data_IF_358874362607
#
_entry.id   IF_358874362607
#
_cell.length_a   1.000
_cell.length_b   1.000
_cell.length_c   1.000
_cell.angle_alpha   90.00
_cell.angle_beta   90.00
_cell.angle_gamma   90.00
#
_symmetry.space_group_name_H-M   'P 1'
#
loop_
_entity.id
_entity.type
_entity.pdbx_description
1 polymer ?
#
# COMPACT_ATOMS: atom_id res chain seq x y z
N UNK A 1 -19.44 -86.51 -40.27
CA UNK A 1 -19.19 -84.96 -39.77
C UNK A 1 -18.84 -85.44 -38.15
N UNK A 2 -18.03 -85.70 -38.24
CA UNK A 2 -17.34 -85.97 -36.88
C UNK A 2 -17.65 -84.89 -35.89
N UNK A 3 -17.90 -85.14 -34.02
CA UNK A 3 -18.13 -84.28 -33.47
C UNK A 3 -17.04 -83.71 -32.84
N UNK A 4 -15.66 -84.34 -33.05
CA UNK A 4 -14.69 -83.44 -32.73
C UNK A 4 -14.62 -82.28 -33.76
N UNK A 5 -14.73 -82.39 -34.38
CA UNK A 5 -14.24 -80.89 -35.23
C UNK A 5 -15.87 -79.98 -34.82
N UNK A 6 -16.94 -80.51 -34.20
CA UNK A 6 -17.54 -79.03 -34.15
C UNK A 6 -17.23 -78.74 -32.38
N UNK A 7 -16.93 -79.53 -31.50
CA UNK A 7 -16.06 -79.33 -30.58
C UNK A 7 -15.04 -78.23 -30.53
N UNK A 8 -13.84 -78.59 -31.58
CA UNK A 8 -12.71 -78.15 -31.82
C UNK A 8 -13.34 -76.33 -32.92
N UNK A 9 -14.39 -76.29 -33.50
CA UNK A 9 -15.01 -75.11 -34.07
C UNK A 9 -15.16 -74.22 -32.31
N UNK A 10 -16.25 -74.65 -31.79
CA UNK A 10 -17.21 -74.16 -30.26
C UNK A 10 -15.49 -73.59 -29.30
N UNK A 11 -14.29 -74.24 -29.35
CA UNK A 11 -13.44 -73.83 -28.20
C UNK A 11 -12.37 -72.74 -28.82
N UNK A 12 -12.53 -72.70 -30.29
CA UNK A 12 -11.90 -71.47 -31.20
C UNK A 12 -12.73 -70.34 -30.77
N UNK A 13 -14.38 -70.38 -31.24
CA UNK A 13 -14.67 -69.25 -30.68
C UNK A 13 -15.10 -68.89 -29.71
N UNK A 14 -14.77 -69.69 -28.12
CA UNK A 14 -14.70 -68.95 -27.48
C UNK A 14 -13.42 -68.23 -26.82
N UNK A 15 -12.42 -69.01 -27.31
CA UNK A 15 -10.74 -68.21 -27.47
C UNK A 15 -10.67 -66.88 -27.74
N UNK A 16 -11.42 -66.80 -29.22
CA UNK A 16 -11.54 -65.66 -30.03
C UNK A 16 -12.08 -63.89 -28.94
N UNK A 17 -12.90 -64.52 -28.09
CA UNK A 17 -14.03 -63.88 -27.22
C UNK A 17 -13.57 -62.88 -25.95
N UNK A 18 -12.50 -64.09 -25.15
CA UNK A 18 -11.57 -63.85 -23.99
C UNK A 18 -10.53 -62.72 -25.00
N UNK A 19 -9.91 -62.93 -25.83
CA UNK A 19 -8.97 -61.92 -25.97
C UNK A 19 -9.27 -60.64 -26.79
N UNK A 20 -10.09 -60.14 -27.24
CA UNK A 20 -11.03 -59.32 -27.41
C UNK A 20 -11.17 -58.36 -26.77
N UNK A 21 -12.39 -59.22 -25.54
CA UNK A 21 -12.66 -58.77 -24.23
C UNK A 21 -11.72 -58.25 -23.65
N UNK A 22 -10.43 -58.92 -23.42
CA UNK A 22 -9.43 -58.33 -22.67
C UNK A 22 -8.58 -57.06 -23.15
N UNK A 23 -8.63 -56.96 -24.54
CA UNK A 23 -7.90 -55.78 -25.12
C UNK A 23 -8.92 -54.77 -24.38
N UNK A 24 -10.38 -55.09 -25.08
CA UNK A 24 -11.93 -53.52 -25.04
C UNK A 24 -11.42 -53.28 -22.93
N UNK A 25 -10.99 -54.04 -21.96
CA UNK A 25 -11.18 -53.92 -20.97
C UNK A 25 -9.61 -52.39 -20.61
N UNK A 26 -8.53 -53.53 -21.13
CA UNK A 26 -7.24 -52.47 -21.27
C UNK A 26 -7.36 -51.19 -21.87
N UNK A 27 -8.21 -50.75 -22.89
CA UNK A 27 -8.11 -49.90 -23.85
C UNK A 27 -9.23 -48.63 -22.78
N UNK A 28 -10.52 -49.36 -21.92
CA UNK A 28 -11.21 -49.26 -21.08
C UNK A 28 -10.19 -48.12 -20.00
N UNK A 29 -9.39 -49.06 -19.67
CA UNK A 29 -8.89 -48.50 -17.84
C UNK A 29 -7.88 -47.86 -18.24
N UNK A 30 -7.21 -47.56 -19.71
CA UNK A 30 -6.06 -46.68 -20.36
C UNK A 30 -6.67 -45.67 -20.62
N UNK A 31 -7.81 -45.08 -21.09
CA UNK A 31 -8.76 -44.12 -21.13
C UNK A 31 -9.28 -43.34 -20.05
N UNK A 32 -9.77 -44.50 -19.06
CA UNK A 32 -10.24 -43.75 -17.26
C UNK A 32 -8.85 -43.09 -16.59
N UNK A 33 -8.09 -44.21 -16.89
CA UNK A 33 -6.16 -43.44 -16.41
C UNK A 33 -6.07 -41.70 -16.99
N UNK A 34 -6.27 -41.86 -18.35
CA UNK A 34 -5.94 -40.51 -18.77
C UNK A 34 -6.46 -39.89 -18.84
N UNK A 35 -7.99 -39.89 -18.77
CA UNK A 35 -9.24 -39.33 -18.18
C UNK A 35 -8.38 -38.34 -16.77
N UNK A 36 -8.51 -39.69 -15.65
CA UNK A 36 -7.77 -39.00 -14.22
C UNK A 36 -7.05 -38.46 -13.91
N UNK A 37 -5.67 -38.59 -14.92
CA UNK A 37 -4.78 -37.90 -15.04
C UNK A 37 -4.66 -36.36 -15.32
N UNK A 38 -5.21 -35.93 -16.51
CA UNK A 38 -6.03 -35.16 -17.31
C UNK A 38 -6.69 -34.19 -16.10
N UNK A 39 -7.61 -34.72 -15.66
CA UNK A 39 -8.77 -34.47 -14.08
C UNK A 39 -7.91 -34.01 -12.96
N UNK A 40 -6.83 -34.49 -12.73
CA UNK A 40 -5.49 -34.27 -11.43
C UNK A 40 -5.06 -33.16 -12.07
N UNK A 41 -4.56 -32.97 -13.12
CA UNK A 41 -3.53 -31.37 -14.04
C UNK A 41 -4.52 -30.41 -13.74
N UNK A 42 -5.82 -30.54 -14.27
CA UNK A 42 -6.92 -29.48 -14.28
C UNK A 42 -6.84 -29.08 -12.87
N UNK A 43 -6.77 -29.53 -11.88
CA UNK A 43 -7.54 -28.50 -10.52
C UNK A 43 -6.06 -28.77 -9.66
N UNK A 44 -4.64 -28.51 -10.52
CA UNK A 44 -3.61 -27.50 -10.13
C UNK A 44 -3.78 -26.30 -10.81
N UNK A 45 -3.72 -25.19 -9.83
CA UNK A 45 -3.91 -23.75 -9.91
C UNK A 45 -2.44 -23.48 -9.19
N UNK A 46 -1.87 -22.44 -10.25
CA UNK A 46 -0.71 -21.43 -9.95
C UNK A 46 -1.60 -20.29 -9.72
N UNK A 47 -0.42 -19.58 -8.57
CA UNK A 47 -0.61 -18.57 -7.91
C UNK A 47 0.44 -17.33 -9.19
N UNK A 48 0.12 -16.46 -10.05
CA UNK A 48 0.84 -15.64 -10.19
C UNK A 48 1.34 -14.58 -9.37
N UNK A 49 2.37 -13.71 -9.04
CA UNK A 49 2.74 -12.94 -8.20
C UNK A 49 2.10 -11.66 -8.28
N UNK A 50 1.35 -11.42 -8.73
CA UNK A 50 0.36 -10.38 -9.43
C UNK A 50 -0.72 -10.24 -7.88
N UNK A 51 -1.28 -11.15 -8.17
CA UNK A 51 -2.28 -11.66 -7.19
C UNK A 51 -1.87 -12.51 -6.24
N UNK A 52 -3.00 -12.73 -5.31
CA UNK A 52 -3.07 -13.58 -4.03
C UNK A 52 -4.52 -14.66 -4.62
N UNK A 53 -3.93 -15.98 -4.01
CA UNK A 53 -4.77 -17.00 -4.39
C UNK A 53 -5.44 -17.40 -3.12
N UNK A 54 -7.02 -16.74 -2.89
CA UNK A 54 -7.72 -17.06 -1.60
C UNK A 54 -8.92 -18.38 -1.76
N UNK A 55 -8.21 -19.27 -0.84
CA UNK A 55 -9.00 -20.91 -1.16
C UNK A 55 -10.04 -21.16 -0.26
N UNK A 56 -11.48 -20.74 -0.33
CA UNK A 56 -12.21 -20.72 0.73
C UNK A 56 -13.23 -22.07 0.80
N UNK A 57 -13.74 -22.30 1.81
CA UNK A 57 -14.39 -24.00 2.00
C UNK A 57 -13.63 -24.81 3.10
N UNK A 58 -14.31 -26.09 2.93
CA UNK A 58 -13.68 -27.07 4.08
C UNK A 58 -12.38 -26.98 4.23
N UNK A 59 -11.61 -26.74 4.68
CA UNK A 59 -10.26 -27.06 4.88
C UNK A 59 -10.02 -27.21 5.89
N UNK A 60 -8.17 -28.39 5.86
CA UNK A 60 -8.27 -29.20 6.80
C UNK A 60 -8.36 -28.90 8.29
N UNK A 61 -7.93 -27.84 8.53
CA UNK A 61 -7.14 -27.05 9.94
C UNK A 61 -8.15 -25.98 9.68
N UNK A 62 -9.62 -26.38 10.09
CA UNK A 62 -11.05 -25.48 10.28
C UNK A 62 -11.00 -23.97 10.13
N UNK A 63 -9.91 -23.70 9.39
CA UNK A 63 -9.64 -22.10 8.91
C UNK A 63 -10.78 -21.86 7.71
N UNK A 64 -11.69 -20.52 7.49
CA UNK A 64 -12.39 -20.34 7.06
C UNK A 64 -12.33 -20.44 5.14
N UNK A 65 -10.79 -19.87 4.85
CA UNK A 65 -10.37 -19.28 4.06
C UNK A 65 -8.23 -19.53 4.46
N UNK A 66 -7.87 -20.18 3.32
CA UNK A 66 -6.51 -19.98 2.88
C UNK A 66 -5.73 -19.15 1.67
N UNK A 67 -5.06 -18.08 2.40
CA UNK A 67 -4.56 -17.23 1.07
C UNK A 67 -3.30 -18.10 0.77
N UNK A 68 -2.94 -17.46 -0.22
CA UNK A 68 -1.59 -17.37 -0.86
C UNK A 68 -1.22 -17.12 -1.83
N UNK A 69 0.18 -16.16 -1.59
CA UNK A 69 0.83 -15.38 -2.44
C UNK A 69 2.21 -15.84 -3.37
N UNK A 70 2.12 -16.52 -4.54
CA UNK A 70 3.14 -17.18 -4.84
C UNK A 70 2.76 -18.99 -4.72
N UNK A 71 3.44 -19.28 -5.81
CA UNK A 71 3.22 -20.67 -5.66
C UNK A 71 2.15 -21.83 -6.54
N UNK A 72 1.72 -22.25 -5.85
CA UNK A 72 0.68 -23.46 -6.29
C UNK A 72 0.02 -23.84 -5.62
N UNK A 73 -1.54 -24.52 -5.54
CA UNK A 73 -2.28 -24.97 -4.94
C UNK A 73 -3.07 -26.30 -5.47
N UNK A 74 -3.16 -27.22 -4.32
CA UNK A 74 -4.33 -28.24 -5.40
C UNK A 74 -5.48 -28.00 -4.87
N UNK A 75 -6.91 -28.34 -5.16
CA UNK A 75 -8.00 -27.51 -4.70
C UNK A 75 -9.33 -28.44 -5.57
N UNK A 76 -9.39 -29.19 -4.15
CA UNK A 76 -10.61 -29.82 -4.27
C UNK A 76 -11.93 -29.68 -4.96
N UNK A 77 -12.28 -30.20 -6.23
CA UNK A 77 -13.87 -29.09 -6.99
C UNK A 77 -15.31 -29.45 -6.06
N UNK A 78 -15.45 -30.18 -5.31
CA UNK A 78 -16.79 -30.55 -4.58
C UNK A 78 -16.66 -29.61 -3.18
N UNK A 79 -15.54 -29.27 -2.56
CA UNK A 79 -15.75 -28.73 -0.98
C UNK A 79 -15.05 -27.62 -1.03
N UNK A 80 -13.97 -27.24 -2.21
CA UNK A 80 -13.25 -25.80 -1.99
C UNK A 80 -13.28 -25.10 -3.57
N UNK A 81 -13.59 -24.14 -2.89
CA UNK A 81 -13.59 -22.95 -4.34
C UNK A 81 -13.06 -21.69 -4.20
N UNK A 82 -11.99 -21.15 -5.15
CA UNK A 82 -11.05 -20.18 -4.81
C UNK A 82 -11.36 -18.52 -5.84
N UNK A 83 -10.85 -17.63 -5.49
CA UNK A 83 -10.96 -16.34 -6.11
C UNK A 83 -9.54 -15.78 -5.77
N UNK A 84 -9.39 -14.64 -7.11
CA UNK A 84 -8.33 -13.96 -6.79
C UNK A 84 -8.36 -12.73 -6.49
N UNK A 85 -7.51 -11.96 -5.38
CA UNK A 85 -7.34 -10.79 -5.05
C UNK A 85 -6.36 -9.77 -5.79
N UNK A 86 -6.42 -8.44 -6.47
CA UNK A 86 -5.62 -8.16 -7.67
C UNK A 86 -4.23 -7.01 -6.73
N UNK A 87 -3.38 -7.41 -6.95
CA UNK A 87 -2.04 -6.70 -5.95
C UNK A 87 -1.74 -5.48 -6.59
N UNK A 88 -2.86 -4.95 -7.80
CA UNK A 88 -2.61 -3.81 -8.51
C UNK A 88 -2.53 -1.99 -7.39
N UNK A 89 -1.97 -1.50 -7.39
CA UNK A 89 -1.88 -0.13 -6.44
C UNK A 89 -3.27 0.53 -6.97
N UNK A 90 -4.17 1.11 -6.39
CA UNK A 90 -4.97 1.89 -6.71
C UNK A 90 -4.63 3.31 -5.83
N UNK A 91 -4.83 4.52 -7.01
CA UNK A 91 -4.31 5.91 -6.64
C UNK A 91 -6.03 6.52 -5.63
N UNK A 92 -5.63 6.89 -4.96
CA UNK A 92 -7.05 7.75 -4.66
C UNK A 92 -6.63 9.12 -3.83
N UNK A 93 -7.24 9.63 -4.54
CA UNK A 93 -7.49 11.54 -4.44
C UNK A 93 -8.53 11.48 -3.56
N UNK A 94 -7.65 11.77 -1.88
CA UNK A 94 -8.82 12.96 -1.32
C UNK A 94 -8.62 14.41 -1.10
N UNK A 95 -9.81 15.22 -1.69
CA UNK A 95 -9.63 16.83 -1.72
C UNK A 95 -10.57 16.67 -0.29
N UNK A 96 -9.44 17.11 1.03
CA UNK A 96 -10.17 17.07 2.21
C UNK A 96 -9.90 18.60 2.25
N UNK A 97 -11.32 18.79 2.28
CA UNK A 97 -11.40 20.38 2.26
C UNK A 97 -11.90 20.52 4.03
N UNK A 98 -11.90 21.76 4.72
CA UNK A 98 -12.77 22.77 5.68
C UNK A 98 -12.59 21.83 7.26
N UNK A 99 -11.11 21.00 7.12
CA UNK A 99 -10.66 20.25 8.11
C UNK A 99 -10.51 21.12 9.05
N UNK A 100 -10.87 21.00 10.51
CA UNK A 100 -10.60 21.76 11.38
C UNK A 100 -9.32 21.47 12.57
N UNK A 101 -8.59 22.44 12.71
CA UNK A 101 -7.33 22.14 13.45
C UNK A 101 -7.51 22.19 14.82
N UNK A 102 -6.35 21.19 15.73
CA UNK A 102 -6.66 22.17 17.34
C UNK A 102 -6.89 23.13 17.59
N UNK A 103 -6.50 24.21 16.89
CA UNK A 103 -6.67 25.65 17.04
C UNK A 103 -8.23 26.01 16.63
N UNK A 104 -9.30 25.16 15.93
CA UNK A 104 -10.46 25.60 15.62
C UNK A 104 -10.05 26.25 13.92
N UNK A 105 -9.09 26.21 13.34
CA UNK A 105 -9.04 26.61 11.95
C UNK A 105 -9.56 25.95 10.84
N UNK A 106 -10.02 25.80 10.02
CA UNK A 106 -10.18 25.52 8.82
C UNK A 106 -9.24 24.87 8.28
N UNK A 107 -8.79 24.04 7.17
CA UNK A 107 -7.58 24.00 6.62
C UNK A 107 -8.05 23.10 5.62
N UNK A 108 -7.47 23.28 4.25
CA UNK A 108 -7.54 22.32 3.28
C UNK A 108 -6.55 21.70 3.09
N UNK A 109 -6.67 20.37 2.94
CA UNK A 109 -5.30 19.43 2.54
C UNK A 109 -5.60 18.42 1.59
N UNK A 110 -5.73 18.99 0.52
CA UNK A 110 -5.51 17.84 -0.88
C UNK A 110 -4.31 16.84 -0.74
N UNK A 111 -4.69 15.89 -0.86
CA UNK A 111 -3.76 14.53 -1.07
C UNK A 111 -3.97 13.33 -1.99
N UNK A 112 -3.16 12.56 -2.28
CA UNK A 112 -3.21 11.62 -3.00
C UNK A 112 -2.28 10.28 -2.17
N UNK A 113 -3.31 9.39 -1.86
CA UNK A 113 -2.73 7.78 -1.09
C UNK A 113 -2.85 6.67 -2.37
N UNK A 114 -1.60 6.33 -1.65
CA UNK A 114 -1.66 4.93 -2.74
C UNK A 114 -1.75 3.63 -2.18
N UNK A 115 -2.74 2.77 -2.40
CA UNK A 115 -2.81 1.58 -1.72
C UNK A 115 -2.93 0.53 -2.31
N UNK A 116 -2.47 -0.67 -1.10
CA UNK A 116 -2.99 -1.93 -2.10
C UNK A 116 -3.50 -2.88 -1.35
N UNK A 117 -3.55 -3.87 -1.64
CA UNK A 117 -3.91 -5.22 -0.37
C UNK A 117 -2.33 -5.72 0.18
N UNK A 118 -2.85 -5.97 1.49
CA UNK A 118 -1.59 -6.79 2.14
C UNK A 118 -1.01 -7.95 1.52
N UNK A 119 0.02 -8.18 1.75
CA UNK A 119 0.72 -9.61 1.33
C UNK A 119 1.33 -10.44 2.46
N UNK A 120 0.95 -9.30 3.70
CA UNK A 120 1.92 -9.56 5.05
C UNK A 120 0.75 -10.73 5.62
N UNK A 121 1.25 -12.30 5.72
CA UNK A 121 0.21 -13.61 5.80
C UNK A 121 -0.58 -13.11 7.22
N UNK A 122 -0.38 -12.46 8.37
CA UNK A 122 -1.39 -12.00 9.49
C UNK A 122 -1.97 -10.84 9.07
N UNK A 123 -2.40 -10.35 7.65
CA UNK A 123 -3.03 -9.25 7.74
C UNK A 123 -4.39 -10.33 6.10
N UNK A 124 -3.68 -10.79 5.47
CA UNK A 124 -3.98 -11.33 4.39
C UNK A 124 -5.53 -11.96 4.48
N UNK A 125 -5.71 -12.55 5.55
CA UNK A 125 -6.86 -13.39 5.81
C UNK A 125 -7.53 -12.70 6.23
N UNK A 126 -7.91 -11.33 6.64
CA UNK A 126 -8.70 -9.77 6.72
C UNK A 126 -9.12 -9.51 5.31
N UNK A 127 -8.07 -9.36 4.37
CA UNK A 127 -7.78 -9.16 2.72
C UNK A 127 -8.99 -9.71 2.22
N UNK A 128 -8.88 -11.52 2.63
CA UNK A 128 -9.91 -12.45 2.16
C UNK A 128 -11.30 -12.39 2.66
N UNK A 129 -11.07 -12.36 3.65
CA UNK A 129 -12.77 -12.15 4.51
C UNK A 129 -13.43 -11.08 4.29
N UNK A 130 -12.90 -9.60 3.65
CA UNK A 130 -13.45 -8.43 3.93
C UNK A 130 -13.52 -8.05 2.42
N UNK A 131 -12.71 -8.31 1.67
CA UNK A 131 -12.54 -8.04 0.03
C UNK A 131 -12.97 -8.82 -0.83
N UNK A 132 -13.08 -9.79 -0.61
CA UNK A 132 -13.21 -11.01 -1.76
C UNK A 132 -14.55 -10.41 -1.99
N UNK A 133 -14.54 -10.88 -3.49
CA UNK A 133 -16.02 -10.50 -4.11
C UNK A 133 -16.38 -9.14 -4.06
N UNK A 134 -15.72 -8.06 -3.84
CA UNK A 134 -15.56 -6.67 -4.27
C UNK A 134 -14.97 -6.21 -5.17
N UNK A 135 -15.69 -5.32 -5.79
CA UNK A 135 -15.05 -4.57 -7.00
C UNK A 135 -13.90 -3.93 -6.41
N UNK A 136 -12.92 -3.41 -7.75
CA UNK A 136 -11.88 -2.52 -7.13
C UNK A 136 -12.34 -1.11 -7.05
N UNK A 137 -13.49 -0.50 -7.10
CA UNK A 137 -14.20 0.42 -7.12
C UNK A 137 -14.75 0.32 -5.44
N UNK A 138 -15.58 -0.65 -5.33
CA UNK A 138 -16.19 -0.76 -3.66
C UNK A 138 -14.62 -0.69 -2.69
N UNK A 139 -13.63 -1.39 -3.25
CA UNK A 139 -12.57 -1.42 -2.17
C UNK A 139 -11.97 0.12 -2.31
N UNK A 140 -11.71 0.90 -3.62
CA UNK A 140 -11.66 2.19 -3.45
C UNK A 140 -12.17 3.66 -2.59
N UNK A 141 -13.45 2.69 -2.73
CA UNK A 141 -14.61 3.69 -1.75
C UNK A 141 -14.12 3.70 -0.48
N UNK A 142 -13.63 2.20 0.00
CA UNK A 142 -14.07 1.70 1.56
C UNK A 142 -12.49 2.16 1.75
N UNK A 143 -11.65 2.19 1.38
CA UNK A 143 -10.52 2.76 1.27
C UNK A 143 -10.27 4.05 1.72
N UNK A 144 -10.88 5.30 0.70
CA UNK A 144 -11.15 6.13 0.84
C UNK A 144 -11.49 7.12 2.18
N UNK A 145 -12.98 6.44 2.40
CA UNK A 145 -13.45 7.02 3.45
C UNK A 145 -12.93 6.29 4.82
N UNK A 146 -12.01 5.19 5.20
CA UNK A 146 -11.02 5.13 5.92
C UNK A 146 -9.98 6.19 6.00
N UNK A 147 -8.97 6.11 4.73
CA UNK A 147 -8.21 7.54 4.85
C UNK A 147 -8.75 9.20 5.19
N UNK A 148 -9.89 9.26 4.81
CA UNK A 148 -10.26 10.87 5.25
C UNK A 148 -11.29 10.69 6.20
N UNK A 149 -11.68 9.54 7.25
CA UNK A 149 -11.66 9.83 8.81
C UNK A 149 -10.43 10.08 9.16
N UNK A 150 -9.27 9.09 9.02
CA UNK A 150 -8.05 9.61 9.89
C UNK A 150 -7.49 10.77 9.67
N UNK A 151 -7.73 11.10 8.36
CA UNK A 151 -7.13 12.64 8.27
C UNK A 151 -7.48 13.64 8.98
N UNK A 152 -8.83 13.48 9.18
CA UNK A 152 -9.39 14.53 10.03
C UNK A 152 -8.93 14.33 11.19
N UNK A 153 -8.76 12.99 12.08
CA UNK A 153 -8.52 12.74 13.55
C UNK A 153 -7.16 13.15 13.40
N UNK A 154 -6.30 13.40 12.61
CA UNK A 154 -4.65 13.75 12.98
C UNK A 154 -4.82 15.19 12.71
N UNK A 155 -5.59 15.71 11.62
CA UNK A 155 -5.55 17.22 11.64
C UNK A 155 -6.22 18.18 12.69
N UNK A 156 -7.10 17.33 13.50
CA UNK A 156 -7.85 17.99 14.85
C UNK A 156 -6.87 17.42 16.17
N UNK A 157 -5.95 17.22 16.11
CA UNK A 157 -4.72 16.97 17.06
C UNK A 157 -3.55 17.94 17.05
N UNK A 158 -3.40 18.54 16.13
CA UNK A 158 -2.55 19.27 15.44
C UNK A 158 -2.36 20.33 15.08
N UNK A 159 -1.39 21.81 15.86
CA UNK A 159 -1.47 22.88 15.88
C UNK A 159 -1.30 23.02 14.49
N UNK A 160 -1.81 24.47 13.51
CA UNK A 160 -1.53 24.96 12.34
C UNK A 160 -0.45 24.92 11.70
N UNK A 161 0.03 25.76 13.12
CA UNK A 161 2.29 25.64 12.50
C UNK A 161 3.05 24.62 12.39
N UNK A 162 2.49 23.71 13.22
CA UNK A 162 2.84 22.32 13.29
C UNK A 162 2.74 21.95 12.01
N UNK A 163 1.41 21.87 11.68
CA UNK A 163 0.94 21.44 10.60
C UNK A 163 1.85 22.09 9.10
N UNK A 164 2.08 23.21 9.31
CA UNK A 164 2.36 24.39 8.20
C UNK A 164 4.42 23.83 8.00
N UNK A 165 4.83 23.93 9.31
CA UNK A 165 6.32 23.66 9.57
C UNK A 165 6.69 22.16 8.92
N UNK A 166 6.71 21.35 9.49
CA UNK A 166 6.53 19.86 9.51
C UNK A 166 5.31 18.97 8.58
N UNK A 167 6.16 19.08 7.61
CA UNK A 167 5.11 18.20 6.11
C UNK A 167 5.41 16.74 6.38
N UNK A 168 6.47 16.80 7.17
CA UNK A 168 6.73 14.54 7.13
C UNK A 168 6.39 14.31 8.76
N UNK A 169 6.30 14.86 9.58
CA UNK A 169 5.62 14.74 11.19
C UNK A 169 3.77 14.32 10.68
N UNK A 170 3.68 14.82 9.76
CA UNK A 170 2.22 14.97 9.52
C UNK A 170 1.93 13.39 8.61
N UNK A 171 2.43 13.53 7.67
CA UNK A 171 2.70 12.59 6.87
C UNK A 171 2.68 11.30 7.47
N UNK A 172 3.98 11.05 8.82
CA UNK A 172 4.09 10.35 9.40
C UNK A 172 2.63 9.72 10.47
N UNK A 173 1.87 10.96 10.84
CA UNK A 173 1.19 10.49 12.02
C UNK A 173 -0.15 9.53 10.67
N UNK A 174 -0.18 10.88 10.03
CA UNK A 174 -1.82 10.06 8.86
C UNK A 174 -1.15 8.74 9.21
N UNK A 175 -0.08 8.15 8.18
CA UNK A 175 0.25 6.80 7.62
C UNK A 175 0.04 5.63 8.97
N UNK A 176 0.89 6.34 10.53
CA UNK A 176 0.33 5.45 11.20
C UNK A 176 -1.15 4.84 11.70
N UNK A 177 -2.13 6.51 11.01
CA UNK A 177 -3.52 6.23 11.78
C UNK A 177 -3.76 5.46 10.74
N UNK A 178 -3.80 5.72 9.29
CA UNK A 178 -4.57 5.03 8.05
C UNK A 178 -4.22 3.20 8.27
N UNK A 179 -2.78 3.04 8.46
CA UNK A 179 -2.45 1.39 8.27
C UNK A 179 -2.32 0.87 9.61
N UNK A 180 -2.97 1.60 10.62
CA UNK A 180 -3.22 0.84 11.73
C UNK A 180 -5.19 0.40 11.77
N UNK A 181 -5.79 1.20 11.10
CA UNK A 181 -7.38 1.04 10.16
C UNK A 181 -7.08 -0.11 9.11
N UNK A 182 -6.38 0.05 8.25
CA UNK A 182 -6.25 -0.54 6.94
C UNK A 182 -5.73 -1.66 7.32
N UNK A 183 -5.03 -2.54 8.17
CA UNK A 183 -4.48 -3.79 9.01
C UNK A 183 -5.98 -4.46 8.82
N UNK A 184 -6.59 -4.03 9.50
CA UNK A 184 -8.26 -4.85 9.73
C UNK A 184 -8.60 -5.17 8.97
N UNK A 185 -8.73 -4.78 7.73
CA UNK A 185 -9.62 -4.70 6.37
C UNK A 185 -8.77 -5.58 5.69
N UNK A 186 -7.26 -5.43 5.59
CA UNK A 186 -6.84 -6.43 4.67
C UNK A 186 -5.73 -5.64 3.97
N UNK A 187 -5.89 -3.85 3.82
CA UNK A 187 -4.95 -3.10 3.11
C UNK A 187 -3.61 -2.78 3.94
N UNK A 188 -2.76 -2.20 2.82
CA UNK A 188 -1.76 -1.47 3.16
C UNK A 188 -1.14 0.15 2.49
N UNK A 189 -1.17 0.92 3.40
CA UNK A 189 -0.57 2.18 2.49
C UNK A 189 0.77 1.69 1.45
N UNK A 190 0.69 2.46 0.55
CA UNK A 190 2.08 2.11 -0.58
C UNK A 190 2.70 3.20 -0.42
N UNK A 191 2.05 4.55 -0.53
CA UNK A 191 2.65 5.97 -0.71
C UNK A 191 1.57 6.82 0.08
N UNK A 192 1.81 8.11 0.45
CA UNK A 192 1.42 9.27 0.84
C UNK A 192 1.81 10.53 0.01
N UNK A 193 1.26 11.48 -0.81
CA UNK A 193 1.49 12.57 -1.21
C UNK A 193 0.47 13.78 -0.51
N UNK A 194 0.81 14.52 0.20
CA UNK A 194 -0.01 15.80 0.49
C UNK A 194 0.58 16.98 -0.37
N UNK A 195 -0.23 17.80 -1.33
CA UNK A 195 -0.40 18.60 -1.53
C UNK A 195 0.02 20.07 -0.56
N UNK A 196 -0.36 21.27 -1.73
CA UNK A 196 -0.35 22.32 -0.79
C UNK A 196 -1.14 22.75 0.36
N UNK A 197 -1.14 22.59 1.36
CA UNK A 197 -1.70 23.05 2.78
C UNK A 197 -2.49 24.31 2.75
N UNK A 198 -3.96 24.88 2.71
CA UNK A 198 -4.02 26.04 2.50
C UNK A 198 -5.50 26.14 3.84
N UNK A 199 -5.34 27.47 4.51
CA UNK A 199 -6.57 27.85 5.24
C UNK A 199 -7.24 28.53 4.99
N UNK A 200 -8.77 28.60 4.66
CA UNK A 200 -9.60 29.75 4.28
C UNK A 200 -9.27 30.79 5.53
N UNK A 201 -8.77 31.33 6.36
CA UNK A 201 -9.18 32.51 7.10
C UNK A 201 -7.90 33.29 7.35
N UNK A 202 -6.93 33.09 5.78
CA UNK A 202 -5.75 33.54 5.92
C UNK A 202 -4.59 33.31 6.93
N UNK A 203 -4.84 32.80 7.84
CA UNK A 203 -3.85 32.60 9.12
C UNK A 203 -2.72 32.40 8.49
N UNK A 204 -2.08 31.43 7.78
CA UNK A 204 -0.95 30.68 7.04
C UNK A 204 -0.23 31.86 6.40
N UNK A 205 -1.04 32.96 5.64
CA UNK A 205 -0.34 34.19 5.08
C UNK A 205 -0.19 35.20 5.97
N UNK A 206 -0.67 35.35 7.14
CA UNK A 206 -0.54 36.32 8.32
C UNK A 206 1.08 35.95 9.04
N UNK A 207 1.35 34.91 9.42
CA UNK A 207 1.84 33.81 9.85
C UNK A 207 3.67 34.33 8.99
N UNK A 208 2.99 33.94 7.39
CA UNK A 208 4.60 34.01 6.71
C UNK A 208 4.83 35.31 6.74
N UNK A 209 4.18 36.36 6.58
CA UNK A 209 4.18 37.99 6.55
C UNK A 209 4.91 38.49 8.11
N UNK A 210 4.41 38.00 8.92
CA UNK A 210 5.16 38.14 10.52
C UNK A 210 6.63 37.56 10.41
N UNK A 211 6.81 36.33 9.93
CA UNK A 211 8.52 35.48 9.65
C UNK A 211 8.86 36.61 8.66
N UNK A 212 8.81 36.62 7.71
CA UNK A 212 9.35 37.65 6.80
C UNK A 212 9.75 39.21 7.17
N UNK A 213 8.59 39.92 8.40
CA UNK A 213 8.99 40.92 9.08
C UNK A 213 10.05 41.04 10.69
N UNK A 214 9.68 39.74 10.76
CA UNK A 214 10.74 39.27 11.76
C UNK A 214 12.69 39.44 11.54
N UNK A 215 12.60 38.00 10.23
CA UNK A 215 13.66 38.13 9.32
C UNK A 215 14.52 39.41 9.05
N UNK A 216 13.68 40.29 8.24
CA UNK A 216 14.25 41.89 8.02
C UNK A 216 14.41 42.57 9.38
N UNK A 217 14.31 42.48 10.30
CA UNK A 217 14.05 43.25 11.63
C UNK A 217 15.61 42.30 12.13
N UNK A 218 15.65 41.20 12.46
CA UNK A 218 16.88 40.89 12.72
C UNK A 218 18.28 40.82 12.09
N UNK A 219 17.97 41.03 10.42
CA UNK A 219 18.94 41.23 9.67
C UNK A 219 19.37 43.01 9.48
N UNK A 220 18.69 43.59 9.53
CA UNK A 220 18.75 45.38 10.28
C UNK A 220 19.20 45.47 11.41
N UNK A 221 19.24 45.06 12.25
CA UNK A 221 19.48 44.76 13.76
C UNK A 221 21.26 44.29 13.51
N UNK A 222 21.96 42.71 12.71
CA UNK A 222 23.12 42.82 13.02
C UNK A 222 23.62 43.85 11.63
N UNK A 223 22.89 43.83 10.74
CA UNK A 223 23.56 45.31 10.18
C UNK A 223 24.25 46.60 11.21
N UNK A 224 23.18 46.98 11.97
CA UNK A 224 22.89 48.22 12.68
C UNK A 224 24.10 48.33 13.47
N UNK A 225 24.23 46.49 14.19
CA UNK A 225 25.49 46.07 15.23
C UNK A 225 26.88 46.02 14.70
N UNK A 226 27.30 45.69 13.09
CA UNK A 226 28.24 45.90 12.80
C UNK A 226 28.68 47.24 12.59
N UNK A 227 27.77 48.26 11.62
CA UNK A 227 27.95 49.54 11.12
C UNK A 227 28.39 50.82 12.91
N UNK A 228 28.14 50.02 13.80
CA UNK A 228 28.09 50.49 15.54
C UNK A 228 29.84 50.23 15.43
N UNK A 229 30.12 48.63 15.50
CA UNK A 229 31.52 48.39 15.42
C UNK A 229 32.09 48.86 14.59
N UNK A 230 32.38 48.85 13.52
CA UNK A 230 33.02 49.51 12.09
C UNK A 230 33.38 51.07 12.30
N UNK A 231 32.18 52.16 13.19
CA UNK A 231 32.34 53.12 13.22
C UNK A 231 32.76 53.88 14.52
N UNK A 232 33.26 52.59 16.05
CA UNK A 232 33.93 52.74 17.26
C UNK A 232 35.54 52.29 16.39
N UNK A 233 35.95 51.35 15.86
CA UNK A 233 36.93 51.08 15.18
C UNK A 233 37.60 52.15 14.12
N UNK A 234 36.41 52.66 13.63
CA UNK A 234 37.07 53.91 12.48
C UNK A 234 37.60 55.40 13.52
N UNK A 235 36.61 55.24 14.58
CA UNK A 235 36.98 56.58 15.81
C UNK A 235 38.28 56.12 16.25
N UNK A 236 39.20 54.96 16.82
CA UNK A 236 40.22 54.34 17.39
C UNK A 236 41.43 54.85 16.67
N UNK A 237 40.82 54.53 14.80
CA UNK A 237 41.62 54.45 14.08
C UNK A 237 42.54 56.05 13.54
N UNK A 238 41.07 56.99 13.80
CA UNK A 238 41.66 58.81 13.62
C UNK A 238 42.16 59.17 15.05
N UNK A 239 41.82 58.33 15.81
CA UNK A 239 42.52 59.01 17.25
C UNK A 239 44.38 58.94 17.11
N UNK A 240 43.91 57.23 16.95
CA UNK A 240 46.28 57.07 16.51
C UNK A 240 46.72 57.86 15.35
N UNK A 241 45.65 57.68 14.39
CA UNK A 241 46.30 59.21 13.33
C UNK A 241 46.85 60.43 13.64
N UNK A 242 45.81 60.70 14.57
CA UNK A 242 46.39 62.56 15.04
C UNK A 242 47.63 62.40 15.98
N UNK A 243 47.43 61.36 16.74
CA UNK A 243 48.82 61.14 18.15
C UNK A 243 49.93 61.03 16.95
N UNK A 244 50.44 60.53 16.10
CA UNK A 244 51.38 60.26 15.46
C UNK A 244 51.35 61.79 14.79
N UNK A 245 50.52 62.27 14.05
CA UNK A 245 50.57 63.61 13.10
C UNK A 245 51.22 64.70 14.59
N UNK A 246 51.14 64.66 15.64
CA UNK A 246 51.25 65.49 16.94
C UNK A 246 52.85 65.19 17.15
N UNK A 247 52.99 63.74 17.13
CA UNK A 247 54.27 63.60 17.41
C UNK A 247 54.96 63.89 16.59
N UNK A 248 54.68 64.01 15.19
CA UNK A 248 55.89 64.01 13.73
C UNK A 248 56.18 66.03 14.32
N UNK A 249 55.34 66.87 14.50
CA UNK A 249 55.10 68.01 14.77
C UNK A 249 56.18 69.03 15.62
N UNK A 250 56.47 67.79 16.72
CA UNK A 250 57.17 67.89 18.32
C UNK A 250 58.77 67.66 17.46
N UNK A 251 59.10 67.12 16.29
CA UNK A 251 60.29 66.71 15.87
C UNK A 251 61.08 67.90 15.04
#
# INVERSE_FOLDING_TARGET
>A
MNATTLLSQMSRSAAGGGESFSIILIISCLVVGLGMTIFFFSRYQKCPSDRILVIYGKTAQGISSKCLHGGAAFIWPVIQAFEYLDLTPIPIDIPLEGALTKQNIRINTPSTFTVGISTDPSVMSNAAERLLGLQLTQVRDLARDIIFGQMRVVIATMDIEAINADRDQLIERISDGVEGEFRKVGLRLINVNIQDITDESGYLNALGQEAHLNMHNRINMDVTQEIAALKEELKELKLAIQEIRTNSQSV
#
